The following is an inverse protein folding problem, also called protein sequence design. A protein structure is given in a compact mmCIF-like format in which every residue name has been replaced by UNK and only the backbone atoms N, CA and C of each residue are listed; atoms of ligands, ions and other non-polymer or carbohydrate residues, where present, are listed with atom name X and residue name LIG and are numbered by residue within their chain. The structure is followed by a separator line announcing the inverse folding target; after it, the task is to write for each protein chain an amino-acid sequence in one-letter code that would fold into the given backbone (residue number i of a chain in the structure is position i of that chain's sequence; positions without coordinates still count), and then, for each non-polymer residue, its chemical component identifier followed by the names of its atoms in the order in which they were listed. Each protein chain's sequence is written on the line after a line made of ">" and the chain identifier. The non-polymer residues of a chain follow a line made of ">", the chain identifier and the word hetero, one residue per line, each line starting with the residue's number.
data_IF_338781470705
#
_entry.id   IF_338781470705
#
_cell.length_a   1.000
_cell.length_b   1.000
_cell.length_c   1.000
_cell.angle_alpha   90.00
_cell.angle_beta   90.00
_cell.angle_gamma   90.00
#
_symmetry.space_group_name_H-M   'P 1'
#
loop_
_entity.id
_entity.type
_entity.pdbx_description
1 polymer ?
#
# COMPACT_ATOMS: atom_id res chain seq x y z
N UNK A 1 -1.41 0.25 -30.27
CA UNK A 1 -1.62 0.74 -28.86
C UNK A 1 -1.73 -0.66 -28.17
N UNK A 2 -0.82 -0.39 -26.98
CA UNK A 2 -0.34 -1.02 -25.91
C UNK A 2 -1.69 -1.60 -24.94
N UNK A 3 -2.23 -2.74 -24.37
CA UNK A 3 -3.01 -2.59 -23.66
C UNK A 3 -3.00 -4.27 -23.05
N UNK A 4 -3.01 -3.93 -21.75
CA UNK A 4 -2.41 -4.98 -20.63
C UNK A 4 -3.36 -5.09 -19.88
N UNK A 5 -4.13 -6.38 -19.53
CA UNK A 5 -4.95 -6.84 -18.88
C UNK A 5 -4.49 -7.20 -17.05
N UNK A 6 -4.97 -6.98 -16.29
CA UNK A 6 -4.93 -7.26 -14.90
C UNK A 6 -4.91 -8.43 -14.67
N UNK A 7 -3.98 -9.42 -14.67
CA UNK A 7 -3.98 -11.04 -13.93
C UNK A 7 -5.22 -11.49 -12.41
N UNK A 8 -5.67 -12.00 -12.76
CA UNK A 8 -6.75 -12.34 -11.69
C UNK A 8 -8.04 -11.61 -11.47
N UNK A 9 -8.13 -10.49 -12.16
CA UNK A 9 -8.75 -9.91 -11.61
C UNK A 9 -8.37 -8.46 -10.71
N UNK A 10 -9.44 -7.86 -10.43
CA UNK A 10 -9.25 -7.21 -9.16
C UNK A 10 -9.93 -7.75 -7.96
N UNK A 11 -8.92 -7.35 -6.40
CA UNK A 11 -9.65 -8.12 -5.21
C UNK A 11 -9.52 -6.35 -4.03
N UNK A 12 -10.50 -6.81 -2.97
CA UNK A 12 -10.32 -5.95 -2.33
C UNK A 12 -9.41 -5.08 -1.55
N UNK A 13 -8.41 -7.22 -1.61
CA UNK A 13 -6.82 -6.99 -0.92
C UNK A 13 -5.66 -6.70 -2.01
N UNK A 14 -6.02 -5.28 -2.51
CA UNK A 14 -5.23 -5.00 -3.68
C UNK A 14 -4.12 -4.60 -3.58
N UNK A 15 -2.69 -5.37 -2.65
CA UNK A 15 -1.92 -4.51 -2.08
C UNK A 15 -0.81 -5.63 -2.92
N UNK A 16 -1.09 -6.83 -3.23
CA UNK A 16 0.12 -7.73 -3.76
C UNK A 16 -0.05 -7.68 -5.44
N UNK A 17 0.28 -7.14 -6.12
CA UNK A 17 0.63 -7.21 -7.44
C UNK A 17 1.96 -7.32 -7.84
N UNK A 18 1.88 -8.43 -7.34
CA UNK A 18 3.03 -9.21 -8.01
C UNK A 18 3.63 -9.13 -9.62
N UNK A 19 2.48 -9.49 -10.52
CA UNK A 19 2.52 -9.15 -11.52
C UNK A 19 3.19 -7.74 -12.21
N UNK A 20 2.60 -7.23 -11.44
CA UNK A 20 2.87 -5.59 -11.48
C UNK A 20 4.43 -5.10 -11.04
N UNK A 21 4.89 -6.01 -9.79
CA UNK A 21 6.36 -6.05 -9.32
C UNK A 21 7.19 -6.16 -10.65
N UNK A 22 6.95 -7.13 -11.13
CA UNK A 22 7.89 -7.70 -12.05
C UNK A 22 7.58 -6.94 -13.54
N UNK A 23 6.57 -6.17 -13.76
CA UNK A 23 6.63 -5.38 -15.06
C UNK A 23 6.73 -4.01 -14.84
N UNK A 24 6.82 -3.34 -14.15
CA UNK A 24 7.36 -1.55 -13.32
C UNK A 24 7.93 -0.98 -14.28
N UNK A 25 9.24 -1.69 -14.82
CA UNK A 25 10.08 -0.85 -16.03
C UNK A 25 9.08 -0.37 -17.14
N UNK A 26 7.97 -0.94 -17.49
CA UNK A 26 7.45 -1.35 -18.95
C UNK A 26 6.81 0.43 -19.06
N UNK A 27 6.16 0.98 -17.69
CA UNK A 27 5.50 1.95 -17.26
C UNK A 27 6.36 3.17 -16.99
N UNK A 28 7.89 3.01 -16.69
CA UNK A 28 8.56 3.95 -16.58
C UNK A 28 8.70 5.17 -17.41
N UNK A 29 8.64 4.59 -19.15
CA UNK A 29 9.09 5.78 -19.94
C UNK A 29 7.25 6.53 -20.51
N UNK A 30 6.32 6.03 -19.89
CA UNK A 30 5.23 6.46 -20.44
C UNK A 30 4.50 7.31 -19.89
N UNK A 31 4.14 8.35 -20.63
CA UNK A 31 3.45 9.59 -20.61
C UNK A 31 1.94 9.59 -20.45
N UNK A 32 1.57 8.47 -20.64
CA UNK A 32 0.09 8.32 -20.96
C UNK A 32 -0.02 6.89 -20.25
N UNK A 33 -1.18 5.91 -19.13
CA UNK A 33 -1.52 4.98 -18.86
C UNK A 33 -2.43 5.42 -18.58
N UNK A 34 -3.57 4.29 -19.28
CA UNK A 34 -5.27 4.70 -18.96
C UNK A 34 -5.99 3.20 -18.15
N UNK A 35 -5.91 3.65 -16.84
CA UNK A 35 -6.93 2.83 -16.42
C UNK A 35 -8.48 2.94 -16.82
N UNK A 36 -8.82 1.06 -17.20
CA UNK A 36 -9.91 0.86 -17.66
C UNK A 36 -10.71 -0.09 -16.76
N UNK A 37 -10.41 -0.30 -14.97
CA UNK A 37 -10.99 -0.74 -14.41
C UNK A 37 -12.66 -1.05 -14.41
N UNK A 38 -13.22 -1.85 -13.67
CA UNK A 38 -14.33 -2.37 -13.51
C UNK A 38 -15.28 -1.14 -12.40
N UNK A 39 -15.75 -0.82 -12.16
CA UNK A 39 -16.64 0.50 -11.97
C UNK A 39 -17.67 -0.34 -10.25
N UNK A 40 -17.06 -1.16 -10.08
CA UNK A 40 -17.15 -2.10 -8.28
C UNK A 40 -16.03 -1.86 -7.29
N UNK A 41 -16.40 -1.98 -6.17
CA UNK A 41 -15.76 -1.62 -4.95
C UNK A 41 -14.04 -2.65 -5.35
N UNK A 42 -14.15 -3.57 -5.64
CA UNK A 42 -12.36 -3.70 -6.30
C UNK A 42 -11.69 -3.48 -7.20
N UNK A 43 -13.06 -2.93 -7.97
CA UNK A 43 -11.87 -2.45 -9.24
C UNK A 43 -11.41 -1.30 -8.74
N UNK A 44 -12.59 -0.09 -8.19
CA UNK A 44 -11.86 1.45 -7.51
C UNK A 44 -10.81 0.83 -6.61
N UNK A 45 -10.45 0.18 -5.52
CA UNK A 45 -9.27 -0.54 -5.03
C UNK A 45 -7.99 -0.66 -5.55
N UNK A 46 -8.02 -1.22 -6.92
CA UNK A 46 -7.08 -1.74 -7.78
C UNK A 46 -6.79 -0.33 -8.66
N UNK A 47 -7.90 0.43 -8.97
CA UNK A 47 -7.23 1.98 -9.69
C UNK A 47 -6.24 2.62 -8.66
N UNK A 48 -6.95 2.94 -7.25
CA UNK A 48 -6.04 3.73 -6.42
C UNK A 48 -5.10 3.06 -6.07
N UNK A 49 -4.26 1.97 -6.09
CA UNK A 49 -3.37 0.94 -5.82
C UNK A 49 -2.21 1.75 -6.81
N UNK A 50 -3.23 1.61 -8.61
CA UNK A 50 -2.52 1.60 -9.83
C UNK A 50 -1.92 2.77 -9.44
N UNK A 51 -3.03 4.10 -9.68
CA UNK A 51 -2.26 5.56 -9.43
C UNK A 51 -1.16 5.59 -8.27
N UNK A 52 -1.55 5.16 -6.99
CA UNK A 52 -0.07 4.93 -5.50
C UNK A 52 1.24 4.66 -6.53
N UNK A 53 1.17 3.44 -7.47
CA UNK A 53 2.23 2.87 -8.12
C UNK A 53 2.81 3.43 -9.09
N UNK A 54 2.28 3.89 -10.10
CA UNK A 54 2.71 4.45 -11.18
C UNK A 54 2.45 5.92 -11.52
N UNK A 55 1.89 6.70 -10.10
CA UNK A 55 1.82 8.04 -10.24
C UNK A 55 0.85 8.61 -10.74
N UNK A 56 0.29 10.05 -9.73
CA UNK A 56 -1.17 10.28 -10.64
C UNK A 56 -1.11 10.99 -12.07
N UNK A 57 0.56 11.34 -11.99
CA UNK A 57 1.06 12.68 -13.55
C UNK A 57 0.80 11.65 -14.06
N UNK A 58 0.91 10.41 -14.69
CA UNK A 58 0.94 9.27 -16.10
C UNK A 58 -0.24 8.83 -16.22
N UNK A 59 -0.92 8.84 -14.80
CA UNK A 59 -2.64 8.31 -15.13
C UNK A 59 -3.58 8.79 -15.17
N UNK A 60 -4.76 8.35 -16.16
CA UNK A 60 -5.85 8.59 -16.77
C UNK A 60 -6.88 7.48 -16.83
N UNK A 61 -7.94 8.34 -15.77
CA UNK A 61 -9.66 7.47 -15.84
C UNK A 61 -10.06 7.57 -16.72
N UNK A 62 -10.88 6.35 -17.31
CA UNK A 62 -11.79 6.12 -18.05
C UNK A 62 -12.79 5.50 -17.18
N UNK A 63 -14.17 6.08 -17.53
CA UNK A 63 -15.64 6.05 -16.98
C UNK A 63 -16.74 5.37 -17.82
N UNK A 64 -16.86 3.92 -17.35
CA UNK A 64 -18.67 3.38 -18.68
C UNK A 64 -19.59 3.73 -18.09
N UNK A 65 -19.88 4.64 -17.32
CA UNK A 65 -20.83 5.61 -17.19
C UNK A 65 -22.14 4.64 -16.69
N UNK A 66 -23.31 4.00 -17.30
CA UNK A 66 -24.64 2.84 -16.52
C UNK A 66 -23.64 1.81 -17.05
N UNK A 67 -22.44 1.21 -16.93
CA UNK A 67 -21.99 0.08 -17.41
C UNK A 67 -20.68 -0.34 -16.62
N UNK A 68 -20.99 -1.69 -16.13
CA UNK A 68 -19.96 -2.27 -14.80
C UNK A 68 -18.43 -1.96 -15.75
N UNK A 69 -18.73 -2.42 -16.47
CA UNK A 69 -17.11 -2.48 -17.30
C UNK A 69 -16.81 -2.24 -18.67
N UNK A 70 -15.59 -2.13 -19.55
CA UNK A 70 -15.24 -1.97 -20.58
C UNK A 70 -16.20 -3.05 -21.90
N UNK A 71 -16.22 -3.91 -21.32
CA UNK A 71 -16.88 -4.95 -21.99
C UNK A 71 -18.92 -4.67 -22.36
N UNK A 72 -19.38 -4.84 -20.82
CA UNK A 72 -20.46 -4.18 -20.56
C UNK A 72 -20.60 -3.22 -22.06
N UNK A 73 -19.89 -2.25 -22.09
CA UNK A 73 -20.01 -1.02 -22.53
C UNK A 73 -20.01 -0.88 -24.67
N UNK A 74 -18.59 -2.07 -24.42
CA UNK A 74 -18.32 -2.48 -25.77
C UNK A 74 -19.67 -3.19 -26.60
N UNK A 75 -20.57 -4.10 -25.79
CA UNK A 75 -21.49 -4.80 -26.13
C UNK A 75 -22.64 -4.11 -26.52
N UNK A 76 -22.73 -2.75 -25.33
CA UNK A 76 -23.88 -1.94 -25.37
C UNK A 76 -23.94 -0.88 -26.46
N UNK A 77 -22.89 -0.09 -26.66
CA UNK A 77 -22.55 1.15 -27.45
C UNK A 77 -21.26 0.56 -28.99
N UNK A 78 -20.83 -0.84 -28.91
CA UNK A 78 -19.96 -0.91 -29.95
C UNK A 78 -18.93 -0.28 -30.16
N UNK A 79 -17.90 -0.98 -31.14
CA UNK A 79 -16.40 -0.37 -31.23
C UNK A 79 -15.95 1.08 -30.96
N UNK A 80 -16.36 1.37 -31.82
CA UNK A 80 -16.50 3.20 -32.10
C UNK A 80 -16.75 3.99 -30.52
N UNK A 81 -18.00 3.30 -30.29
CA UNK A 81 -17.87 4.46 -28.80
C UNK A 81 -17.25 3.76 -27.77
N UNK A 82 -16.28 2.68 -27.70
CA UNK A 82 -15.40 2.59 -26.76
C UNK A 82 -14.72 3.03 -27.08
N UNK A 83 -14.16 3.29 -28.36
CA UNK A 83 -12.71 3.60 -28.33
C UNK A 83 -12.41 5.48 -28.00
N UNK A 84 -13.88 5.88 -28.41
CA UNK A 84 -13.68 6.99 -28.06
C UNK A 84 -13.94 7.59 -26.63
N UNK A 85 -14.36 6.67 -25.77
CA UNK A 85 -14.49 6.71 -24.43
C UNK A 85 -12.82 6.58 -23.90
N UNK A 86 -12.30 5.54 -24.18
CA UNK A 86 -11.16 5.54 -23.78
C UNK A 86 -10.16 6.50 -24.17
N UNK A 87 -10.48 7.39 -25.69
CA UNK A 87 -9.71 8.50 -25.71
C UNK A 87 -9.83 9.74 -25.30
N UNK A 88 -11.32 9.92 -24.67
CA UNK A 88 -11.69 11.04 -23.60
C UNK A 88 -11.48 10.27 -22.23
N UNK A 89 -10.62 9.45 -21.73
CA UNK A 89 -10.12 9.27 -20.41
C UNK A 89 -9.20 10.78 -19.77
N UNK A 90 -9.91 11.07 -18.46
CA UNK A 90 -9.59 12.09 -17.85
C UNK A 90 -8.18 12.13 -16.63
N UNK A 91 -7.61 13.01 -17.25
CA UNK A 91 -6.35 13.04 -15.92
C UNK A 91 -6.96 12.52 -14.27
N UNK A 92 -5.71 11.84 -14.05
CA UNK A 92 -6.62 11.95 -12.74
C UNK A 92 -6.49 13.15 -11.77
N UNK A 93 -7.39 13.32 -10.57
CA UNK A 93 -7.64 15.40 -10.78
C UNK A 93 -5.78 15.86 -9.80
N UNK A 94 -5.99 17.31 -10.24
CA UNK A 94 -4.47 17.47 -9.61
C UNK A 94 -4.14 16.89 -7.83
N UNK A 95 -3.46 16.47 -7.60
CA UNK A 95 -3.05 15.96 -5.84
C UNK A 95 -3.11 17.45 -4.94
N UNK A 96 -3.61 17.38 -4.07
CA UNK A 96 -3.76 18.67 -2.98
C UNK A 96 -4.70 19.70 -3.63
N UNK A 97 -5.69 19.45 -4.59
CA UNK A 97 -6.49 20.74 -5.04
C UNK A 97 -8.15 19.10 -5.01
N UNK A 98 -8.62 19.56 -3.82
CA UNK A 98 -10.17 19.51 -3.93
C UNK A 98 -10.92 20.24 -3.77
N UNK A 99 -11.60 19.85 -4.98
CA UNK A 99 -13.41 20.86 -4.73
C UNK A 99 -14.38 20.32 -3.73
N UNK A 100 -15.48 21.24 -3.21
CA UNK A 100 -15.89 21.22 -2.35
C UNK A 100 -17.19 19.64 -3.54
N UNK A 101 -17.40 19.72 -4.43
CA UNK A 101 -17.76 18.53 -5.77
C UNK A 101 -17.43 17.27 -5.76
N UNK A 102 -16.18 17.33 -5.44
CA UNK A 102 -15.01 16.36 -5.10
C UNK A 102 -15.43 15.05 -4.27
N UNK A 103 -16.12 16.00 -2.88
CA UNK A 103 -15.56 15.31 -2.15
C UNK A 103 -17.12 15.55 -1.14
N UNK A 104 -18.19 15.43 -1.96
CA UNK A 104 -19.55 16.07 -1.70
C UNK A 104 -20.21 14.30 -1.06
N UNK A 105 -19.86 13.27 -1.44
CA UNK A 105 -20.45 12.03 -1.62
C UNK A 105 -20.01 11.38 0.02
N UNK A 106 -18.69 11.94 -0.03
CA UNK A 106 -17.90 11.75 1.44
C UNK A 106 -18.62 12.51 2.36
N UNK A 107 -18.81 13.94 2.31
CA UNK A 107 -19.03 14.57 2.95
C UNK A 107 -20.59 13.78 3.57
N UNK A 108 -21.44 13.41 2.72
CA UNK A 108 -22.76 12.89 2.86
C UNK A 108 -23.08 11.49 3.27
N UNK A 109 -21.97 10.85 3.23
CA UNK A 109 -21.73 9.77 3.89
C UNK A 109 -21.43 10.03 5.05
N UNK A 110 -20.44 10.57 5.66
CA UNK A 110 -20.18 11.47 7.02
C UNK A 110 -20.94 11.90 7.55
N UNK A 111 -22.29 12.88 7.33
CA UNK A 111 -23.10 13.22 7.46
C UNK A 111 -24.00 12.53 8.29
N UNK A 112 -24.23 10.96 7.18
CA UNK A 112 -25.42 10.11 7.64
C UNK A 112 -24.47 9.16 8.63
N UNK A 113 -23.58 8.61 8.71
CA UNK A 113 -23.12 7.44 9.31
C UNK A 113 -21.83 7.94 10.18
N UNK A 114 -21.13 9.09 10.50
CA UNK A 114 -20.20 9.23 10.99
C UNK A 114 -18.79 9.36 10.68
N UNK A 115 -18.34 9.25 11.54
CA UNK A 115 -16.64 8.84 11.26
C UNK A 115 -16.27 7.71 10.87
N UNK A 116 -16.11 7.56 9.72
CA UNK A 116 -15.16 5.95 9.67
C UNK A 116 -14.19 5.61 10.67
N UNK A 117 -13.74 4.78 11.27
CA UNK A 117 -12.74 4.43 12.10
C UNK A 117 -11.68 3.84 10.93
N UNK A 118 -10.12 4.72 11.15
CA UNK A 118 -9.23 3.82 10.41
C UNK A 118 -8.09 2.76 10.64
N UNK A 119 -7.35 2.26 10.26
CA UNK A 119 -6.96 0.79 10.48
C UNK A 119 -6.07 1.10 11.89
N UNK A 120 -6.62 -0.37 12.14
CA UNK A 120 -6.44 -1.03 13.49
C UNK A 120 -5.38 -2.02 13.70
N UNK A 121 -4.41 -2.00 14.84
CA UNK A 121 -3.57 -2.84 14.97
C UNK A 121 -3.84 -3.95 15.75
N UNK A 122 -5.12 -4.18 16.24
CA UNK A 122 -5.58 -5.50 16.87
C UNK A 122 -5.68 -5.25 18.30
N UNK A 123 -4.82 -3.97 19.14
CA UNK A 123 -5.29 -4.05 20.68
C UNK A 123 -6.23 -3.16 20.96
N UNK A 124 -7.24 -3.60 21.53
CA UNK A 124 -8.25 -3.22 22.07
C UNK A 124 -8.23 -1.31 22.32
N UNK A 125 -7.66 -1.98 23.33
CA UNK A 125 -6.93 -0.41 24.26
C UNK A 125 -6.78 0.53 23.55
N UNK A 126 -5.71 0.01 22.83
CA UNK A 126 -5.58 1.34 21.87
C UNK A 126 -6.18 1.62 20.59
N UNK A 127 -6.92 0.42 20.28
CA UNK A 127 -7.35 1.02 18.84
C UNK A 127 -8.71 1.39 19.32
N UNK A 128 -9.40 1.86 20.58
CA UNK A 128 -10.36 2.51 21.20
C UNK A 128 -9.73 3.99 20.86
N UNK A 129 -8.54 4.18 21.24
CA UNK A 129 -8.15 5.80 21.24
C UNK A 129 -7.14 6.71 20.02
N UNK A 130 -7.04 5.10 19.12
CA UNK A 130 -5.81 5.50 17.80
C UNK A 130 -6.26 4.95 17.03
N UNK A 131 -6.03 5.12 15.71
CA UNK A 131 -6.43 4.84 14.49
C UNK A 131 -5.94 5.35 13.35
N UNK A 132 -5.03 4.50 12.17
CA UNK A 132 -4.18 5.04 11.50
C UNK A 132 -4.95 5.67 9.67
N UNK A 133 -4.40 6.29 9.42
CA UNK A 133 -5.03 6.64 7.87
C UNK A 133 -3.91 6.66 6.85
N UNK A 134 -3.80 6.09 5.33
CA UNK A 134 -2.81 6.44 4.83
C UNK A 134 -2.59 8.03 4.41
N UNK A 135 -1.64 8.00 4.18
CA UNK A 135 -0.91 9.50 4.25
C UNK A 135 -0.16 10.28 5.97
N UNK A 136 -0.94 9.43 6.87
CA UNK A 136 -0.14 10.14 8.25
C UNK A 136 1.15 10.09 7.93
N UNK A 137 1.78 11.33 8.43
CA UNK A 137 3.03 11.05 9.65
C UNK A 137 2.54 10.93 10.96
N UNK A 138 3.52 9.91 11.41
CA UNK A 138 3.14 9.22 13.20
C UNK A 138 4.38 9.47 13.41
N UNK A 139 4.37 10.16 14.90
CA UNK A 139 5.59 10.57 15.56
C UNK A 139 5.08 9.65 16.92
N UNK A 140 6.42 8.73 17.23
CA UNK A 140 6.17 8.06 18.25
C UNK A 140 7.51 8.69 19.11
N UNK A 141 6.92 9.09 20.26
CA UNK A 141 8.35 9.97 21.34
C UNK A 141 8.24 9.09 22.82
N UNK A 142 9.55 9.62 23.50
CA UNK A 142 9.33 8.78 25.01
C UNK A 142 10.94 9.05 24.92
N UNK A 143 11.00 8.62 26.63
CA UNK A 143 12.46 9.08 27.00
C UNK A 143 13.21 7.27 26.68
N UNK A 144 14.47 7.24 26.09
CA UNK A 144 15.20 6.32 26.49
C UNK A 144 14.46 5.10 27.34
N UNK A 145 14.89 3.89 26.51
CA UNK A 145 14.43 2.50 26.62
C UNK A 145 13.14 2.34 27.38
N UNK A 146 12.16 2.98 26.76
CA UNK A 146 10.64 3.04 26.76
C UNK A 146 9.62 1.92 26.52
N UNK A 147 10.56 1.55 25.35
CA UNK A 147 9.99 0.36 24.62
C UNK A 147 9.12 0.93 23.13
N UNK A 148 9.68 2.30 22.66
CA UNK A 148 9.27 3.28 21.65
C UNK A 148 9.22 2.07 20.42
N UNK A 149 10.43 1.65 20.09
CA UNK A 149 10.59 1.17 18.47
C UNK A 149 9.83 -0.72 18.96
N UNK A 150 10.35 -1.01 20.12
CA UNK A 150 9.22 -2.54 20.23
C UNK A 150 7.93 -2.05 20.05
N UNK A 151 7.07 -1.26 20.16
CA UNK A 151 5.67 -0.98 20.43
C UNK A 151 5.38 -0.35 18.57
N UNK A 152 6.51 0.77 18.13
CA UNK A 152 6.24 0.40 16.73
C UNK A 152 6.39 -0.95 15.68
N UNK A 153 7.16 -1.33 16.44
CA UNK A 153 7.16 -3.09 15.60
C UNK A 153 5.88 -3.74 15.87
N UNK A 154 5.46 -3.33 17.17
CA UNK A 154 4.12 -4.06 17.13
C UNK A 154 2.85 -3.30 16.24
N UNK A 155 3.10 -2.28 16.05
CA UNK A 155 1.93 -1.54 15.07
C UNK A 155 2.31 -2.41 13.86
N UNK A 156 3.15 -2.47 13.27
CA UNK A 156 3.41 -2.56 12.22
C UNK A 156 3.10 -4.44 12.00
N UNK A 157 3.28 -5.02 12.73
CA UNK A 157 2.97 -6.24 12.41
C UNK A 157 1.30 -6.57 12.46
N UNK A 158 0.51 -5.47 13.31
CA UNK A 158 -0.87 -5.55 13.76
C UNK A 158 -1.20 -4.96 12.19
N UNK A 159 -0.74 -4.29 11.74
CA UNK A 159 -1.16 -3.82 10.43
C UNK A 159 -1.08 -4.57 9.32
N UNK A 160 0.56 -5.48 9.46
CA UNK A 160 0.41 -6.74 8.40
C UNK A 160 -0.86 -7.52 8.63
N UNK A 161 -1.02 -8.34 9.99
CA UNK A 161 -1.53 -9.07 10.30
C UNK A 161 -3.21 -9.22 9.70
N UNK A 162 -3.79 -8.01 10.25
CA UNK A 162 -5.13 -7.33 9.74
C UNK A 162 -5.46 -6.36 8.45
N UNK A 163 -4.43 -6.31 7.46
CA UNK A 163 -4.56 -5.35 6.32
C UNK A 163 -3.64 -5.73 5.16
N UNK A 164 -2.37 -7.02 5.70
CA UNK A 164 -1.29 -7.25 5.06
C UNK A 164 -0.51 -5.84 4.31
N UNK A 165 -0.62 -5.09 4.91
CA UNK A 165 0.41 -3.84 5.11
C UNK A 165 2.45 -4.11 5.14
N UNK A 166 2.40 -4.26 3.76
CA UNK A 166 4.24 -4.27 3.61
C UNK A 166 4.57 -2.46 4.59
N UNK A 167 5.84 -3.04 5.10
CA UNK A 167 6.71 -2.36 5.97
C UNK A 167 7.90 -2.53 5.26
N UNK A 168 8.54 -0.90 5.12
CA UNK A 168 10.00 -0.49 5.39
C UNK A 168 10.84 -0.15 6.67
N UNK A 169 11.82 -0.26 6.98
CA UNK A 169 12.37 0.67 8.06
C UNK A 169 13.79 0.47 7.51
N UNK A 170 13.93 2.20 8.18
CA UNK A 170 15.22 2.48 7.76
C UNK A 170 15.35 3.12 9.21
N UNK A 171 16.10 1.90 9.75
CA UNK A 171 16.90 1.85 11.42
C UNK A 171 17.81 1.63 11.95
N UNK A 172 18.94 2.83 11.21
CA UNK A 172 20.60 1.99 11.69
C UNK A 172 20.60 1.49 13.20
N UNK A 173 19.70 2.24 14.30
CA UNK A 173 19.88 1.65 15.60
C UNK A 173 19.80 -0.25 15.80
N UNK A 174 18.99 -0.12 14.99
CA UNK A 174 18.82 -1.89 15.13
C UNK A 174 19.74 -2.42 14.30
N UNK A 175 20.34 -2.21 14.13
CA UNK A 175 21.98 -2.88 13.75
C UNK A 175 22.11 -4.07 14.57
N UNK A 176 22.84 -4.77 13.88
CA UNK A 176 22.50 -5.61 12.96
C UNK A 176 21.36 -6.18 12.15
N UNK A 177 20.97 -5.84 11.77
CA UNK A 177 19.76 -6.05 10.46
C UNK A 177 18.96 -7.47 11.21
N UNK A 178 19.78 -8.35 10.86
CA UNK A 178 18.92 -9.76 11.40
C UNK A 178 18.57 -10.16 12.97
N UNK A 179 19.26 -9.12 13.71
CA UNK A 179 18.95 -8.89 15.28
C UNK A 179 17.05 -8.14 15.29
N UNK A 180 17.17 -7.26 14.29
CA UNK A 180 15.65 -5.69 13.94
C UNK A 180 14.55 -7.55 13.12
N UNK A 181 14.60 -8.14 12.19
CA UNK A 181 14.59 -9.17 11.78
C UNK A 181 13.50 -10.75 12.42
N UNK A 182 14.77 -10.74 13.34
CA UNK A 182 14.72 -11.71 14.90
C UNK A 182 13.22 -11.49 15.41
N UNK A 183 13.36 -9.99 16.38
CA UNK A 183 12.62 -9.65 16.67
C UNK A 183 11.29 -9.36 16.36
N UNK A 184 11.04 -8.68 14.40
CA UNK A 184 9.77 -8.88 14.14
C UNK A 184 9.44 -10.62 13.66
N UNK A 185 10.17 -11.32 13.29
CA UNK A 185 9.67 -12.90 13.38
C UNK A 185 9.04 -13.66 14.90
N UNK A 186 9.84 -13.08 15.97
CA UNK A 186 8.90 -13.20 17.56
C UNK A 186 7.47 -13.33 17.56
N UNK A 187 6.90 -11.41 17.06
CA UNK A 187 6.16 -10.96 17.08
C UNK A 187 4.86 -11.82 16.30
N UNK A 188 5.65 -12.07 15.00
CA UNK A 188 4.88 -12.63 13.73
C UNK A 188 4.73 -14.44 14.59
N UNK A 189 5.43 -15.01 14.94
CA UNK A 189 5.82 -16.22 15.60
C UNK A 189 4.57 -16.66 16.69
N UNK A 190 4.58 -15.43 17.12
CA UNK A 190 3.67 -15.73 18.85
C UNK A 190 4.47 -15.94 19.59
N UNK A 191 5.64 -16.85 19.76
CA UNK A 191 6.35 -17.12 20.76
C UNK A 191 7.49 -16.84 20.56
N UNK A 192 9.08 -17.75 21.36
CA UNK A 192 10.06 -17.92 21.16
C UNK A 192 10.31 -18.71 20.06
N UNK A 193 10.94 -18.30 19.19
CA UNK A 193 11.38 -19.86 18.11
C UNK A 193 12.87 -20.23 19.04
N UNK A 194 12.79 -21.50 18.55
CA UNK A 194 13.98 -22.54 19.49
C UNK A 194 14.69 -23.08 18.65
N UNK A 195 15.89 -23.43 18.77
CA UNK A 195 16.94 -24.31 17.98
C UNK A 195 16.06 -25.61 16.92
N UNK A 196 15.69 -25.82 17.93
CA UNK A 196 14.51 -27.12 17.25
C UNK A 196 13.19 -27.17 16.16
N UNK A 197 13.17 -25.97 16.28
CA UNK A 197 12.22 -25.36 14.68
C UNK A 197 12.74 -24.84 13.45
N UNK A 198 14.10 -24.87 13.70
CA UNK A 198 15.01 -23.70 12.61
C UNK A 198 14.62 -25.77 11.47
N UNK A 199 14.32 -24.77 10.63
CA UNK A 199 14.00 -25.79 9.23
C UNK A 199 12.99 -26.85 9.39
N UNK A 200 11.82 -26.63 10.35
CA UNK A 200 10.62 -26.54 10.29
C UNK A 200 9.53 -26.05 9.27
N UNK A 201 8.30 -26.73 8.78
CA UNK A 201 7.51 -25.65 7.99
C UNK A 201 7.01 -24.59 8.54
N UNK A 202 6.70 -24.68 9.92
CA UNK A 202 6.39 -23.05 10.67
C UNK A 202 7.37 -22.08 10.66
N UNK A 203 9.14 -22.79 10.39
CA UNK A 203 10.05 -21.73 10.29
C UNK A 203 10.27 -21.21 9.29
N UNK A 204 10.21 -22.21 8.03
CA UNK A 204 9.85 -21.56 6.69
C UNK A 204 9.05 -20.75 6.15
N UNK A 205 7.50 -21.14 6.90
CA UNK A 205 6.35 -19.57 6.61
C UNK A 205 6.52 -18.60 6.99
N UNK A 206 7.02 -18.54 8.57
CA UNK A 206 6.98 -17.19 8.92
C UNK A 206 8.67 -16.47 8.67
N UNK A 207 9.54 -17.10 7.98
CA UNK A 207 10.91 -16.67 7.50
C UNK A 207 10.36 -16.03 5.74
N UNK A 208 9.80 -16.89 5.28
CA UNK A 208 8.88 -16.52 3.90
C UNK A 208 8.02 -15.11 3.80
N UNK A 209 7.15 -15.23 4.90
CA UNK A 209 6.37 -14.02 5.89
C UNK A 209 7.20 -12.79 5.69
N UNK A 210 8.08 -12.96 6.70
CA UNK A 210 9.12 -11.88 6.79
C UNK A 210 9.18 -11.18 6.07
N UNK A 211 10.34 -12.00 4.64
CA UNK A 211 10.93 -12.10 3.53
C UNK A 211 9.88 -11.01 2.73
N UNK A 212 8.58 -11.39 2.66
CA UNK A 212 7.37 -11.20 1.53
C UNK A 212 7.23 -9.36 2.30
N UNK A 213 7.11 -9.24 3.60
CA UNK A 213 6.51 -8.38 4.09
C UNK A 213 7.03 -7.27 4.68
N UNK A 214 8.06 -7.37 5.13
CA UNK A 214 9.67 -6.59 5.98
C UNK A 214 10.40 -6.11 5.35
N UNK A 215 11.02 -4.53 4.66
CA UNK A 215 12.55 -4.89 4.25
C UNK A 215 12.68 -4.17 4.73
N UNK A 216 13.90 -4.13 5.04
CA UNK A 216 14.85 -3.38 5.84
C UNK A 216 16.34 -2.51 4.86
N UNK A 217 15.93 -1.34 4.69
CA UNK A 217 17.07 -0.41 4.08
C UNK A 217 18.19 -0.01 4.97
N UNK A 218 19.17 -0.45 4.06
CA UNK A 218 21.08 -0.72 5.02
C UNK A 218 21.48 0.33 4.03
N UNK A 219 22.31 1.22 4.03
CA UNK A 219 22.64 2.10 3.26
C UNK A 219 23.62 2.58 4.21
N UNK A 220 25.01 3.06 3.68
CA UNK A 220 26.23 3.67 4.35
C UNK A 220 26.00 4.77 4.97
N UNK A 221 25.15 5.97 3.99
CA UNK A 221 24.97 7.17 5.07
C UNK A 221 23.02 7.04 4.68
N UNK A 222 22.89 7.49 5.41
CA UNK A 222 21.54 7.66 5.83
C UNK A 222 21.19 9.21 6.28
N UNK A 223 20.36 9.69 4.85
CA UNK A 223 19.67 11.11 4.74
C UNK A 223 18.28 11.07 4.65
N UNK A 224 17.41 11.98 5.21
CA UNK A 224 16.05 12.04 4.93
C UNK A 224 15.66 11.92 3.64
N UNK A 225 16.55 12.39 2.58
CA UNK A 225 16.08 12.12 1.40
C UNK A 225 16.15 11.06 0.43
N UNK A 226 17.53 10.45 1.16
CA UNK A 226 17.80 8.89 0.51
C UNK A 226 17.34 8.24 1.12
N UNK A 227 16.56 8.14 2.36
CA UNK A 227 15.32 7.00 3.03
C UNK A 227 14.21 7.42 2.25
N UNK A 228 14.08 8.57 1.90
CA UNK A 228 12.80 8.82 1.22
C UNK A 228 12.66 8.23 -0.30
N UNK A 229 13.60 8.53 -1.18
CA UNK A 229 13.96 8.11 -2.31
C UNK A 229 13.62 6.57 -2.35
N UNK A 230 14.63 5.79 -1.48
CA UNK A 230 14.24 4.38 -1.27
C UNK A 230 13.15 3.52 -0.71
N UNK A 231 12.60 4.87 0.17
CA UNK A 231 10.76 4.49 0.37
C UNK A 231 10.13 4.30 -0.95
N UNK A 232 10.10 5.62 -1.76
CA UNK A 232 9.40 5.47 -2.92
C UNK A 232 10.00 4.65 -3.95
N UNK A 233 10.99 4.18 -4.17
CA UNK A 233 11.20 3.00 -4.81
C UNK A 233 10.26 1.50 -4.03
N UNK A 234 10.58 1.23 -3.13
CA UNK A 234 9.83 0.24 -2.63
C UNK A 234 8.01 0.40 -2.23
N UNK A 235 7.91 1.46 -2.52
CA UNK A 235 6.43 1.65 -2.74
C UNK A 235 6.28 0.95 -4.28
N UNK A 236 6.71 1.97 -5.22
CA UNK A 236 6.19 1.47 -6.84
C UNK A 236 6.68 -0.30 -7.22
N UNK A 237 7.60 -0.77 -6.36
CA UNK A 237 8.30 -2.21 -6.65
C UNK A 237 7.56 -3.17 -5.51
N UNK A 238 7.84 -3.06 -4.52
CA UNK A 238 7.15 -4.14 -3.42
C UNK A 238 5.71 -3.65 -2.79
N UNK A 239 5.09 -2.42 -3.04
CA UNK A 239 3.44 -1.98 -3.07
C UNK A 239 3.68 -1.34 -0.98
N UNK A 240 4.90 -1.43 -0.42
CA UNK A 240 4.90 -0.75 1.17
C UNK A 240 3.78 0.48 1.31
N UNK A 241 3.20 0.52 2.43
CA UNK A 241 2.51 1.46 2.84
C UNK A 241 3.02 1.79 4.42
N UNK A 242 3.83 1.45 4.56
CA UNK A 242 4.25 2.30 6.06
C UNK A 242 5.92 2.20 5.69
N UNK A 243 6.33 3.52 6.02
CA UNK A 243 8.16 3.50 6.19
C UNK A 243 8.08 3.75 7.28
N UNK A 244 8.93 3.49 8.21
CA UNK A 244 9.78 3.95 9.92
C UNK A 244 11.00 4.00 9.46
N UNK A 245 10.84 5.38 10.21
CA UNK A 245 12.64 5.52 10.49
C UNK A 245 12.85 5.73 11.97
N UNK A 246 14.14 5.25 12.50
CA UNK A 246 14.36 5.47 13.41
C UNK A 246 16.07 5.28 13.94
N UNK A 247 16.24 6.34 14.76
CA UNK A 247 15.77 7.90 14.67
C UNK A 247 15.49 8.92 13.97
N UNK A 248 14.53 9.48 13.98
CA UNK A 248 13.81 10.54 13.09
C UNK A 248 14.72 11.65 13.80
N UNK A 249 16.51 11.85 13.31
CA UNK A 249 17.17 13.15 13.69
C UNK A 249 17.34 14.22 12.66
#
# INVERSE_FOLDING_TARGET
>A
KNAISVPNGATLNSNNLEYLDNCIDYFEDKERVILAVDDDEPGQALQQELIRRLGAEVCFLSSFEDCKDANDYLMKYGKEALAERIAKSRPVPLENVTTFKDIEDEITDFVKNGFKRGYQIGIPNFDNIFSTYTGQFITVTGIPSSGKSDFVDQMVVGYNRNYQWKTAFASPENAPTYLHAHKLMRKVWEDMPTKADIGTDKWNEVADHINDNFYFIDMERYTLESVLRKGAELVKRKGIKCLVIDPFN
#
